data_IF_445905951596
#
_entry.id   IF_445905951596
#
_cell.length_a   1.000
_cell.length_b   1.000
_cell.length_c   1.000
_cell.angle_alpha   90.00
_cell.angle_beta   90.00
_cell.angle_gamma   90.00
#
_symmetry.space_group_name_H-M   'P 1'
#
loop_
_entity.id
_entity.type
_entity.pdbx_description
1 polymer ?
#
# COMPACT_ATOMS: atom_id res chain seq x y z
N UNK A 1 -2.80 -2.52 -24.64
CA UNK A 1 -2.89 -3.06 -25.69
C UNK A 1 -4.30 -3.54 -26.17
N UNK A 2 -5.25 -3.20 -27.08
CA UNK A 2 -6.15 -3.54 -27.53
C UNK A 2 -6.44 -5.09 -28.33
N UNK A 3 -7.25 -6.31 -27.87
CA UNK A 3 -7.11 -7.10 -28.38
C UNK A 3 -8.37 -7.30 -28.57
N UNK A 4 -9.35 -7.92 -29.62
CA UNK A 4 -10.65 -8.57 -29.41
C UNK A 4 -11.62 -7.86 -28.79
N UNK A 5 -11.49 -6.47 -28.66
CA UNK A 5 -12.68 -5.47 -27.75
C UNK A 5 -11.75 -5.34 -26.47
N UNK A 6 -10.62 -6.39 -26.12
CA UNK A 6 -10.36 -5.87 -24.61
C UNK A 6 -9.16 -4.99 -24.46
N UNK A 7 -9.85 -3.87 -23.97
CA UNK A 7 -7.89 -3.14 -23.34
C UNK A 7 -7.07 -3.51 -22.18
N UNK A 8 -6.02 -4.11 -22.42
CA UNK A 8 -5.58 -4.43 -21.42
C UNK A 8 -4.12 -3.31 -20.80
N UNK A 9 -3.90 -2.79 -19.83
CA UNK A 9 -3.08 -2.15 -19.10
C UNK A 9 -2.58 -2.38 -18.05
N UNK A 10 -0.88 -2.57 -17.91
CA UNK A 10 -0.62 -3.36 -17.15
C UNK A 10 0.20 -2.51 -15.69
N UNK A 11 0.46 -1.10 -16.52
CA UNK A 11 0.45 -0.28 -15.69
C UNK A 11 0.24 1.07 -15.60
N UNK A 12 -0.88 1.28 -15.25
CA UNK A 12 -1.52 2.78 -15.16
C UNK A 12 -0.77 3.58 -13.82
N UNK A 13 -0.25 4.35 -14.52
CA UNK A 13 0.27 5.64 -13.14
C UNK A 13 -0.65 6.90 -13.42
N UNK A 14 -0.95 7.62 -12.73
CA UNK A 14 -2.04 8.71 -12.60
C UNK A 14 -1.25 9.34 -10.86
N UNK A 15 -1.24 10.82 -11.31
CA UNK A 15 -0.44 11.81 -10.46
C UNK A 15 -1.41 12.73 -10.12
N UNK A 16 -1.52 13.30 -9.33
CA UNK A 16 -2.37 14.11 -8.14
C UNK A 16 -1.93 15.22 -7.45
N UNK A 17 -1.70 15.94 -7.00
CA UNK A 17 -0.97 16.59 -6.14
C UNK A 17 -1.63 16.00 -4.48
N UNK A 18 -0.78 15.57 -4.00
CA UNK A 18 -1.05 14.41 -2.76
C UNK A 18 -1.72 13.26 -2.96
N UNK A 19 -1.63 12.60 -3.94
CA UNK A 19 -1.71 11.73 -4.34
C UNK A 19 -1.01 11.26 -5.58
N UNK A 20 -0.82 9.48 -5.58
CA UNK A 20 -0.03 8.95 -6.60
C UNK A 20 -1.45 7.55 -6.64
N UNK A 21 -1.18 7.34 -7.76
CA UNK A 21 -2.22 5.89 -8.06
C UNK A 21 -1.32 4.63 -9.30
N UNK A 22 -1.45 4.01 -8.82
CA UNK A 22 -0.84 2.73 -9.74
C UNK A 22 -1.97 1.85 -9.78
N UNK A 23 -1.76 1.08 -11.11
CA UNK A 23 -3.20 0.06 -11.62
C UNK A 23 -3.05 -0.75 -12.84
N UNK A 24 -3.66 -1.82 -12.58
CA UNK A 24 -3.50 -2.89 -13.53
C UNK A 24 -4.54 -3.23 -13.95
N UNK A 25 -4.78 -3.78 -14.77
CA UNK A 25 -6.39 -4.46 -15.56
C UNK A 25 -6.68 -4.69 -16.92
N UNK A 26 -7.97 -4.67 -16.85
CA UNK A 26 -8.87 -4.83 -18.23
C UNK A 26 -10.48 -4.20 -18.38
N UNK A 27 -10.24 -3.18 -19.64
CA UNK A 27 -12.16 -3.08 -19.82
C UNK A 27 -12.17 -3.50 -21.13
N UNK A 28 -13.40 -4.22 -20.96
CA UNK A 28 -14.15 -5.20 -22.03
C UNK A 28 -15.06 -3.94 -22.82
N UNK A 29 -14.60 -3.38 -23.64
CA UNK A 29 -14.61 -2.09 -24.32
C UNK A 29 -16.48 -2.61 -25.23
N UNK A 30 -16.63 -4.04 -25.36
CA UNK A 30 -17.98 -4.24 -26.16
C UNK A 30 -19.47 -4.41 -25.03
N UNK A 31 -18.90 -4.67 -23.49
CA UNK A 31 -19.82 -4.44 -22.84
C UNK A 31 -19.33 -3.43 -21.83
N UNK A 32 -18.83 -2.76 -22.05
CA UNK A 32 -18.56 -1.43 -21.17
C UNK A 32 -17.74 -1.90 -19.75
N UNK A 33 -17.25 -3.77 -19.32
CA UNK A 33 -16.84 -3.65 -18.14
C UNK A 33 -15.39 -3.43 -18.20
N UNK A 34 -15.45 -3.22 -16.62
CA UNK A 34 -14.13 -3.10 -16.03
C UNK A 34 -14.04 -3.86 -14.76
N UNK A 35 -12.14 -4.73 -15.08
CA UNK A 35 -11.68 -5.52 -14.10
C UNK A 35 -10.48 -4.93 -13.60
N UNK A 36 -10.45 -4.15 -12.94
CA UNK A 36 -9.35 -3.08 -12.40
C UNK A 36 -8.89 -3.60 -11.28
N UNK A 37 -7.60 -3.70 -10.91
CA UNK A 37 -6.69 -3.53 -9.35
C UNK A 37 -5.94 -2.16 -9.61
N UNK A 38 -6.24 -1.52 -8.09
CA UNK A 38 -5.70 0.06 -8.48
C UNK A 38 -5.28 0.28 -6.51
N UNK A 39 -4.03 0.82 -6.47
CA UNK A 39 -3.38 0.99 -5.11
C UNK A 39 -3.05 2.48 -5.63
N UNK A 40 -4.06 3.28 -4.60
CA UNK A 40 -3.71 4.69 -3.90
C UNK A 40 -3.06 5.06 -3.04
N UNK A 41 -2.27 5.19 -3.46
CA UNK A 41 -0.88 6.30 -2.47
C UNK A 41 -1.08 7.53 -1.81
N UNK A 42 -1.29 8.07 -0.62
CA UNK A 42 -1.85 9.25 -0.14
C UNK A 42 -0.12 10.12 0.45
N UNK A 43 -0.03 10.93 -0.53
CA UNK A 43 0.95 11.42 -0.05
C UNK A 43 1.25 12.87 0.52
N UNK A 44 0.24 13.21 0.67
CA UNK A 44 -0.22 15.00 1.59
C UNK A 44 0.06 16.03 0.49
N UNK A 45 -0.06 16.99 1.38
CA UNK A 45 0.49 18.28 0.49
C UNK A 45 1.53 18.35 1.34
N UNK A 46 2.48 18.06 -0.59
CA UNK A 46 4.18 18.72 -0.45
C UNK A 46 4.29 19.76 -0.90
N UNK A 47 3.45 21.02 -1.20
CA UNK A 47 3.44 22.23 -1.27
C UNK A 47 4.79 23.16 -0.37
N UNK A 48 5.10 24.22 -0.89
CA UNK A 48 5.94 25.05 -0.64
C UNK A 48 5.21 25.47 1.30
N UNK A 49 4.27 25.78 0.76
CA UNK A 49 3.27 26.35 1.62
C UNK A 49 1.84 25.60 2.24
N UNK A 50 2.23 24.34 2.75
CA UNK A 50 1.05 23.18 3.07
C UNK A 50 -0.30 23.92 3.70
N UNK A 51 -1.70 23.81 3.18
CA UNK A 51 -3.01 23.87 3.64
C UNK A 51 -2.77 23.36 5.05
N UNK A 52 -3.24 23.72 6.09
CA UNK A 52 -3.46 22.36 7.22
C UNK A 52 -5.05 22.01 7.90
N UNK A 53 -5.79 22.39 6.40
CA UNK A 53 -6.73 21.54 6.46
C UNK A 53 -6.70 19.94 5.60
N UNK A 54 -5.24 19.97 4.65
CA UNK A 54 -4.95 19.14 4.31
C UNK A 54 -3.65 18.04 4.66
N UNK A 55 -3.97 18.82 6.09
CA UNK A 55 -2.59 17.37 6.29
C UNK A 55 -3.42 15.79 6.77
N UNK A 56 -2.48 15.19 6.46
CA UNK A 56 -2.83 13.66 6.66
C UNK A 56 -2.08 13.39 7.56
N UNK A 57 -2.78 12.52 8.08
CA UNK A 57 -1.72 11.69 9.51
C UNK A 57 -1.14 10.88 9.01
N UNK A 58 0.25 11.14 9.52
CA UNK A 58 1.60 10.46 8.98
C UNK A 58 1.03 8.87 9.00
N UNK A 59 0.49 8.60 9.85
CA UNK A 59 0.52 6.80 9.60
C UNK A 59 -0.04 6.60 8.30
N UNK A 60 -0.79 7.10 7.67
CA UNK A 60 -1.38 6.97 6.46
C UNK A 60 -1.11 7.16 5.08
N UNK A 61 0.00 8.03 5.20
CA UNK A 61 1.16 8.59 4.14
C UNK A 61 2.19 7.48 3.55
N UNK A 62 2.34 7.53 2.65
CA UNK A 62 3.47 6.20 1.51
C UNK A 62 2.58 4.79 1.41
N UNK A 63 1.52 4.87 2.60
CA UNK A 63 0.83 3.30 2.21
C UNK A 63 -0.23 3.34 1.05
N UNK A 64 -0.05 2.28 0.14
CA UNK A 64 -0.83 2.00 -1.03
C UNK A 64 -2.07 1.11 -0.80
N UNK A 65 -2.68 1.54 -0.63
CA UNK A 65 -4.20 1.16 -0.19
C UNK A 65 -4.91 0.51 -1.25
N UNK A 66 -5.26 -0.90 -1.79
CA UNK A 66 -5.62 -1.82 -2.30
C UNK A 66 -6.97 -1.69 -2.88
N UNK A 67 -7.56 -0.90 -4.03
CA UNK A 67 -9.33 -1.63 -4.43
C UNK A 67 -9.23 -1.97 -5.71
N UNK A 68 -10.31 -3.04 -5.52
CA UNK A 68 -10.50 -3.95 -6.84
C UNK A 68 -12.19 -3.21 -7.04
N UNK A 69 -11.31 -2.79 -8.68
CA UNK A 69 -12.50 -2.20 -9.59
C UNK A 69 -12.94 -3.45 -10.38
N UNK A 70 -14.63 -3.73 -10.12
CA UNK A 70 -15.42 -4.70 -11.10
C UNK A 70 -16.78 -3.93 -11.19
N UNK A 71 -17.27 -4.33 -12.85
CA UNK A 71 -18.07 -3.82 -12.98
C UNK A 71 -18.20 -3.14 -13.67
N UNK A 72 -19.66 -2.60 -14.44
CA UNK A 72 -19.98 -1.45 -15.43
C UNK A 72 -18.86 0.09 -15.45
N UNK A 73 -18.73 0.07 -16.42
CA UNK A 73 -18.02 1.74 -16.40
C UNK A 73 -18.39 3.02 -16.03
N UNK A 74 -20.38 2.58 -15.89
CA UNK A 74 -20.90 3.99 -15.69
C UNK A 74 -21.45 3.71 -14.27
N UNK A 75 -20.98 3.01 -13.48
CA UNK A 75 -20.70 2.70 -12.31
C UNK A 75 -19.77 3.51 -11.75
N UNK A 76 -18.06 3.41 -12.13
CA UNK A 76 -17.12 4.76 -12.14
C UNK A 76 -16.77 3.96 -10.53
N UNK A 77 -16.41 4.99 -10.12
CA UNK A 77 -15.94 4.74 -8.38
C UNK A 77 -16.73 3.53 -7.58
N UNK A 78 -18.26 3.62 -8.16
CA UNK A 78 -19.59 2.70 -6.95
C UNK A 78 -18.71 1.41 -7.12
N UNK A 79 -18.15 0.78 -8.77
CA UNK A 79 -17.30 -0.76 -8.87
C UNK A 79 -16.77 -0.48 -8.23
N UNK A 80 -15.71 0.16 -7.24
CA UNK A 80 -14.54 -0.01 -6.73
C UNK A 80 -14.80 -0.18 -5.31
N UNK A 81 -13.83 -1.38 -4.60
CA UNK A 81 -14.32 -1.77 -3.38
C UNK A 81 -12.84 -1.95 -2.77
N UNK A 82 -12.72 -1.75 -1.54
CA UNK A 82 -11.01 -2.12 -0.33
C UNK A 82 -10.90 -3.63 -0.87
N UNK A 83 -9.65 -4.05 -1.25
CA UNK A 83 -9.32 -4.85 -1.50
C UNK A 83 -8.65 -5.57 0.14
N UNK A 84 -9.93 -6.71 0.62
CA UNK A 84 -9.58 -7.08 1.89
C UNK A 84 -8.37 -7.85 2.46
N UNK A 85 -8.09 -8.95 1.28
CA UNK A 85 -7.32 -9.58 0.80
C UNK A 85 -5.23 -8.84 1.22
N UNK A 86 -5.38 -7.64 0.05
CA UNK A 86 -4.70 -6.62 0.62
C UNK A 86 -4.54 -5.65 1.39
N UNK A 87 -5.16 -5.15 1.65
CA UNK A 87 -5.35 -4.41 3.34
C UNK A 87 -5.32 -5.60 4.29
N UNK A 88 -5.44 -6.48 4.49
CA UNK A 88 -4.81 -7.69 5.48
C UNK A 88 -3.30 -8.19 5.44
N UNK A 89 -2.72 -7.48 4.21
CA UNK A 89 -1.67 -8.18 4.14
C UNK A 89 -1.04 -6.60 4.44
N UNK A 90 -1.04 -5.62 4.37
CA UNK A 90 -0.75 -4.35 4.52
C UNK A 90 -1.02 -4.37 5.94
N UNK A 91 -2.04 -4.61 6.61
CA UNK A 91 -2.26 -4.37 8.37
C UNK A 91 -0.93 -5.53 9.17
N UNK A 92 -0.87 -6.87 8.41
CA UNK A 92 0.18 -7.79 8.63
C UNK A 92 2.05 -7.00 8.50
N UNK A 93 2.11 -6.75 7.74
CA UNK A 93 3.13 -5.80 7.15
C UNK A 93 3.71 -5.09 8.03
N UNK A 94 2.38 -3.50 8.70
CA UNK A 94 2.85 -2.64 9.79
C UNK A 94 2.46 -3.30 10.93
N UNK A 95 1.82 -4.68 11.30
CA UNK A 95 1.85 -4.68 12.75
C UNK A 95 3.55 -5.58 12.84
N UNK A 96 4.12 -6.20 11.75
CA UNK A 96 5.16 -6.86 11.77
C UNK A 96 6.49 -5.71 11.66
N UNK A 97 6.31 -4.59 11.63
CA UNK A 97 7.46 -3.62 11.53
C UNK A 97 7.43 -2.90 12.60
N UNK A 98 6.23 -2.47 13.17
CA UNK A 98 6.37 -2.24 14.85
C UNK A 98 6.40 -3.30 15.72
N UNK A 99 6.65 -4.56 15.97
CA UNK A 99 6.72 -5.22 16.36
C UNK A 99 8.49 -5.47 16.30
N UNK A 100 8.74 -5.44 15.05
CA UNK A 100 10.33 -5.25 14.91
C UNK A 100 11.45 -4.28 15.65
N UNK A 101 10.74 -3.17 15.32
CA UNK A 101 10.81 -1.85 16.24
C UNK A 101 10.85 -1.68 17.03
N UNK A 102 9.98 -2.04 18.07
CA UNK A 102 9.63 -2.42 19.25
C UNK A 102 11.02 -3.33 20.07
N UNK A 103 10.85 -4.50 19.53
CA UNK A 103 12.29 -5.68 19.71
C UNK A 103 13.69 -4.97 19.62
N UNK A 104 13.70 -4.49 18.28
CA UNK A 104 14.96 -3.80 18.31
C UNK A 104 15.58 -2.82 19.14
N UNK A 105 14.71 -1.88 20.27
CA UNK A 105 14.81 -1.18 21.13
C UNK A 105 14.87 -1.98 22.06
N UNK A 106 14.11 -2.89 22.87
CA UNK A 106 14.32 -3.41 23.83
C UNK A 106 15.12 -4.82 23.59
N UNK A 107 15.72 -4.97 22.55
CA UNK A 107 16.88 -5.87 22.55
C UNK A 107 17.98 -5.09 22.95
N UNK A 108 18.55 -3.69 22.24
CA UNK A 108 18.90 -2.68 22.63
C UNK A 108 19.25 -2.32 23.95
N UNK A 109 17.99 -1.87 24.52
CA UNK A 109 17.86 -1.37 25.60
C UNK A 109 18.23 -2.62 26.69
N UNK A 110 17.75 -3.79 26.75
CA UNK A 110 18.03 -5.06 27.56
C UNK A 110 19.01 -5.90 27.53
N UNK A 111 19.61 -5.29 26.52
CA UNK A 111 20.75 -6.66 25.95
C UNK A 111 22.18 -5.78 26.10
N UNK A 112 22.01 -4.67 26.25
CA UNK A 112 23.22 -3.28 25.77
C UNK A 112 24.43 -3.93 25.88
N UNK A 113 24.66 -4.25 27.08
CA UNK A 113 26.29 -4.50 27.09
C UNK A 113 26.85 -5.64 27.58
N UNK A 114 25.59 -6.80 27.93
CA UNK A 114 25.59 -8.38 28.71
C UNK A 114 25.67 -9.17 28.04
N UNK A 115 25.40 -9.39 26.54
CA UNK A 115 25.21 -10.43 25.83
C UNK A 115 26.35 -10.32 24.51
N UNK A 116 26.70 -11.79 24.03
CA UNK A 116 27.55 -11.92 22.96
C UNK A 116 27.05 -11.15 21.78
N UNK A 117 27.54 -11.09 20.94
CA UNK A 117 27.31 -10.58 19.22
C UNK A 117 26.54 -11.63 18.50
N UNK A 118 27.20 -12.96 18.24
CA UNK A 118 26.14 -14.07 18.10
C UNK A 118 24.95 -14.56 18.48
N UNK A 119 24.55 -14.30 19.80
CA UNK A 119 23.44 -14.89 20.17
C UNK A 119 22.21 -13.43 20.12
N UNK A 120 23.07 -12.16 19.96
CA UNK A 120 21.55 -11.11 19.65
C UNK A 120 21.77 -11.36 18.04
N UNK A 121 22.52 -11.82 17.39
CA UNK A 121 22.30 -12.44 15.89
C UNK A 121 21.29 -13.44 15.95
N UNK A 122 21.46 -14.53 16.28
CA UNK A 122 20.29 -15.97 16.65
C UNK A 122 19.17 -15.34 17.24
N UNK A 123 18.77 -14.33 17.69
CA UNK A 123 17.66 -14.11 18.32
C UNK A 123 17.50 -13.18 17.24
N UNK A 124 17.62 -12.31 16.41
CA UNK A 124 17.15 -11.34 15.47
C UNK A 124 16.74 -12.39 14.21
N UNK A 125 17.85 -13.46 13.91
CA UNK A 125 17.16 -14.34 13.24
C UNK A 125 15.97 -15.36 13.33
N UNK A 126 15.99 -15.83 14.60
CA UNK A 126 14.19 -16.15 14.95
C UNK A 126 13.37 -15.62 14.66
N UNK A 127 13.14 -13.96 15.13
CA UNK A 127 12.10 -13.25 15.07
C UNK A 127 11.72 -12.33 13.19
N UNK A 128 12.52 -12.69 12.47
CA UNK A 128 12.48 -12.36 11.40
C UNK A 128 11.58 -13.44 10.36
N UNK A 129 11.31 -14.70 10.54
CA UNK A 129 10.53 -15.55 9.58
C UNK A 129 9.31 -15.20 10.00
#
# INVERSE_FOLDING_TARGET
MIRNGVASNPDLKVRTPGMAVNGNGDVDLRVLGMNYRVGIIVEGDKSDMPDPACEINPRFVGIEWPVQCRGPLELGAKACRLDKEGVGQIAARLAGDRISEKLEDKLNEKLGDKVSPELKDALKGLFKR
#
